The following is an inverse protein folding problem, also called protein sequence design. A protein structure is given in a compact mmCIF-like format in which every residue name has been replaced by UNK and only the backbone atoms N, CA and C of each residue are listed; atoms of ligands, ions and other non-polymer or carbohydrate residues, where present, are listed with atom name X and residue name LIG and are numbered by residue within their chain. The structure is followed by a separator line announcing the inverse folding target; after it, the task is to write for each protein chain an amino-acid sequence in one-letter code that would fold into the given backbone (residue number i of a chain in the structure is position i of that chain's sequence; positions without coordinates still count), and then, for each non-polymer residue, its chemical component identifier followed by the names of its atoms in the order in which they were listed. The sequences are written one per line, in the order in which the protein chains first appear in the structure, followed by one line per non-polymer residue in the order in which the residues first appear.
data_IF_187205917809
#
_entry.id   IF_187205917809
#
_cell.length_a   1.000
_cell.length_b   1.000
_cell.length_c   1.000
_cell.angle_alpha   90.00
_cell.angle_beta   90.00
_cell.angle_gamma   90.00
#
_symmetry.space_group_name_H-M   'P 1'
#
loop_
_entity.id
_entity.type
_entity.pdbx_description
1 polymer ?
#
# COMPACT_ATOMS: atom_id res chain seq x y z
N UNK A 1 -4.11 3.93 -12.76
CA UNK A 1 -4.42 5.23 -11.96
C UNK A 1 -4.09 6.30 -13.79
N UNK A 2 -4.78 7.27 -14.08
CA UNK A 2 -4.46 8.37 -14.62
C UNK A 2 -3.51 9.46 -14.09
N UNK A 3 -2.56 9.47 -14.83
CA UNK A 3 -1.09 10.46 -13.82
C UNK A 3 -1.65 11.80 -14.26
N UNK A 4 -3.09 12.37 -13.72
CA UNK A 4 -3.25 13.90 -13.41
C UNK A 4 -3.05 14.18 -11.92
N UNK A 5 -1.98 15.43 -12.02
CA UNK A 5 -1.95 15.78 -10.13
C UNK A 5 -3.25 16.13 -9.85
N UNK A 6 -3.87 16.26 -8.70
CA UNK A 6 -4.54 16.64 -7.83
C UNK A 6 -6.34 16.11 -8.45
N UNK A 7 -6.27 15.10 -9.04
CA UNK A 7 -7.59 14.72 -9.54
C UNK A 7 -7.71 13.52 -8.43
N UNK A 8 -9.03 13.37 -8.05
CA UNK A 8 -9.35 12.43 -7.31
C UNK A 8 -10.22 11.59 -8.45
N UNK A 9 -10.00 9.95 -7.90
CA UNK A 9 -9.78 8.97 -9.06
C UNK A 9 -11.02 7.89 -8.06
N UNK A 10 -11.69 7.71 -8.05
CA UNK A 10 -12.87 6.96 -6.95
C UNK A 10 -12.77 5.16 -7.73
N UNK A 11 -12.59 4.28 -7.72
CA UNK A 11 -12.85 2.99 -7.49
C UNK A 11 -13.15 2.29 -6.58
N UNK A 12 -13.48 0.81 -6.65
CA UNK A 12 -14.14 -0.14 -6.00
C UNK A 12 -13.45 0.40 -4.38
N UNK A 13 -11.50 -0.13 -4.16
CA UNK A 13 -11.10 0.26 -2.69
C UNK A 13 -11.38 1.53 -2.13
N UNK A 14 -11.50 2.50 -2.64
CA UNK A 14 -11.33 3.76 -1.96
C UNK A 14 -11.17 5.11 -3.47
N UNK A 15 -10.97 6.38 -3.03
CA UNK A 15 -10.49 7.36 -3.98
C UNK A 15 -9.19 7.34 -3.60
N UNK A 16 -8.34 7.10 -4.56
CA UNK A 16 -7.25 7.43 -5.30
C UNK A 16 -7.08 9.24 -5.61
N UNK A 17 -5.42 9.63 -5.49
CA UNK A 17 -5.07 10.74 -5.62
C UNK A 17 -3.79 10.87 -5.96
N UNK A 18 -3.51 11.51 -7.50
CA UNK A 18 -1.72 11.45 -7.72
C UNK A 18 -1.47 12.90 -7.79
N UNK A 19 -0.55 13.51 -6.39
CA UNK A 19 0.25 14.84 -6.63
C UNK A 19 1.57 14.67 -7.10
N UNK A 20 1.62 16.14 -8.00
CA UNK A 20 3.26 16.35 -8.24
C UNK A 20 3.69 16.73 -7.82
N UNK A 21 5.30 16.90 -6.97
CA UNK A 21 5.74 18.53 -6.69
C UNK A 21 7.46 17.86 -7.13
N UNK A 22 7.77 18.51 -7.53
CA UNK A 22 9.13 19.06 -8.14
C UNK A 22 9.63 17.76 -8.42
N UNK A 23 8.88 17.29 -9.39
CA UNK A 23 9.40 15.98 -10.32
C UNK A 23 9.12 14.42 -9.80
N UNK A 24 8.30 14.50 -8.43
CA UNK A 24 7.94 13.57 -7.67
C UNK A 24 6.35 13.18 -7.45
N UNK A 25 6.11 11.89 -7.94
CA UNK A 25 4.54 11.89 -7.88
C UNK A 25 4.47 11.12 -6.48
N UNK A 26 2.88 11.09 -5.81
CA UNK A 26 3.02 10.69 -4.64
C UNK A 26 1.54 10.10 -4.86
N UNK A 27 1.13 9.12 -4.45
CA UNK A 27 0.07 8.22 -4.56
C UNK A 27 -0.44 8.15 -3.18
N UNK A 28 -2.10 8.78 -3.17
CA UNK A 28 -2.63 8.65 -2.44
C UNK A 28 -3.78 7.89 -2.31
N UNK A 29 -4.11 7.47 -0.75
CA UNK A 29 -5.82 7.04 -0.44
C UNK A 29 -6.51 7.87 0.14
N UNK A 30 -7.92 7.45 -0.13
CA UNK A 30 -9.00 8.33 0.77
C UNK A 30 -9.92 7.12 1.14
N UNK A 31 -10.00 6.41 2.20
CA UNK A 31 -10.54 4.96 2.67
C UNK A 31 -11.68 5.42 3.44
N UNK A 32 -12.81 4.41 3.04
CA UNK A 32 -13.82 4.57 3.76
C UNK A 32 -13.88 4.45 5.62
N UNK A 33 -14.81 4.57 5.96
CA UNK A 33 -15.18 3.75 7.43
C UNK A 33 -14.37 2.27 7.88
N UNK A 34 -13.88 2.21 8.67
CA UNK A 34 -13.88 0.77 8.94
C UNK A 34 -14.38 0.21 9.93
N UNK A 35 -15.28 -0.68 9.64
CA UNK A 35 -16.48 -1.40 10.71
C UNK A 35 -15.63 -2.72 10.84
N UNK A 36 -15.12 -3.18 12.42
CA UNK A 36 -14.54 -4.79 12.43
C UNK A 36 -15.70 -5.46 13.99
N UNK A 37 -16.17 -6.15 13.54
CA UNK A 37 -17.25 -6.96 14.22
C UNK A 37 -16.69 -7.61 15.11
N UNK A 38 -15.05 -8.25 15.35
CA UNK A 38 -14.96 -8.85 16.36
C UNK A 38 -14.13 -7.87 17.21
N UNK A 39 -14.31 -7.17 18.12
CA UNK A 39 -13.62 -6.35 18.68
C UNK A 39 -12.46 -6.50 19.41
N UNK A 40 -12.41 -7.98 19.66
CA UNK A 40 -10.60 -8.36 20.27
C UNK A 40 -9.35 -7.65 19.04
N UNK A 41 -9.77 -7.85 17.30
CA UNK A 41 -9.02 -7.38 16.62
C UNK A 41 -9.10 -5.49 16.77
N UNK A 42 -9.75 -4.57 17.42
CA UNK A 42 -10.02 -3.25 17.85
C UNK A 42 -8.59 -2.55 17.49
N UNK A 43 -7.30 -3.10 18.30
CA UNK A 43 -6.63 -2.55 18.26
C UNK A 43 -5.17 -3.30 18.10
N UNK A 44 -5.44 -4.27 16.63
CA UNK A 44 -4.31 -4.58 15.93
C UNK A 44 -3.65 -4.26 15.20
N UNK A 45 -2.30 -4.08 15.26
CA UNK A 45 -1.63 -3.12 14.51
C UNK A 45 -1.64 -3.41 12.58
N UNK A 46 -2.37 -3.98 12.51
CA UNK A 46 -2.23 -4.47 11.15
C UNK A 46 -3.71 -3.29 10.50
N UNK A 47 -4.53 -2.57 11.77
CA UNK A 47 -5.12 -1.52 10.92
C UNK A 47 -4.97 0.05 11.01
N UNK A 48 -4.96 0.46 9.47
CA UNK A 48 -5.10 1.71 9.39
C UNK A 48 -6.41 2.47 10.17
N UNK A 49 -5.85 3.14 10.80
CA UNK A 49 -6.72 3.93 11.81
C UNK A 49 -7.37 5.31 10.72
N UNK A 50 -6.40 5.81 9.73
CA UNK A 50 -6.35 7.04 9.16
C UNK A 50 -7.45 6.94 7.84
N UNK A 51 -8.42 7.36 7.51
CA UNK A 51 -9.13 7.96 6.29
C UNK A 51 -8.00 8.18 5.42
N UNK A 52 -7.24 9.50 5.57
CA UNK A 52 -6.52 9.60 4.39
C UNK A 52 -4.59 9.23 4.61
N UNK A 53 -4.34 8.25 3.87
CA UNK A 53 -2.85 7.66 3.95
C UNK A 53 -2.35 7.86 2.58
N UNK A 54 -1.22 8.14 2.78
CA UNK A 54 0.11 8.17 1.78
C UNK A 54 0.50 6.61 1.63
N UNK A 55 0.82 6.20 0.18
CA UNK A 55 0.42 5.03 -0.27
C UNK A 55 2.03 4.54 -0.30
N UNK A 56 2.74 5.57 -1.78
CA UNK A 56 4.34 5.66 -1.94
C UNK A 56 4.51 6.64 -2.85
N UNK A 57 5.80 7.23 -2.97
CA UNK A 57 6.01 7.99 -3.85
C UNK A 57 6.79 7.35 -5.15
N UNK A 58 7.21 8.39 -6.03
CA UNK A 58 7.91 7.83 -7.41
C UNK A 58 8.38 8.77 -8.47
N UNK A 59 8.93 8.48 -9.13
CA UNK A 59 10.06 9.76 -10.33
C UNK A 59 9.02 8.94 -11.81
N UNK A 60 9.12 9.93 -13.14
CA UNK A 60 8.77 8.70 -14.27
C UNK A 60 10.30 9.25 -14.44
N UNK A 61 10.97 8.70 -14.20
CA UNK A 61 12.29 8.30 -14.60
C UNK A 61 12.24 6.53 -15.35
N UNK A 62 12.25 6.09 -16.53
CA UNK A 62 12.35 5.06 -16.92
C UNK A 62 13.59 3.84 -16.17
N UNK A 63 12.70 2.93 -15.71
CA UNK A 63 14.12 1.84 -15.02
C UNK A 63 13.97 0.59 -15.08
N UNK A 64 15.22 -0.05 -15.57
CA UNK A 64 15.61 -1.61 -15.52
C UNK A 64 15.46 -2.44 -14.35
N UNK A 65 14.67 -3.86 -15.01
CA UNK A 65 15.36 -4.65 -13.91
C UNK A 65 16.61 -4.38 -12.97
N UNK A 66 17.56 -4.75 -13.41
CA UNK A 66 18.92 -4.63 -12.86
C UNK A 66 18.89 -3.57 -11.71
N UNK A 67 18.43 -2.47 -11.74
CA UNK A 67 18.01 -1.05 -11.23
C UNK A 67 17.54 -1.71 -9.72
N UNK A 68 17.10 -3.00 -9.40
CA UNK A 68 16.11 -3.22 -8.15
C UNK A 68 16.66 -4.51 -7.79
N UNK A 69 18.13 -5.43 -8.34
CA UNK A 69 19.03 -6.18 -8.23
C UNK A 69 19.45 -5.84 -6.62
N UNK A 70 19.66 -4.48 -6.33
CA UNK A 70 20.40 -4.57 -4.73
C UNK A 70 19.68 -4.79 -3.98
N UNK A 71 18.28 -4.25 -3.64
CA UNK A 71 17.36 -3.98 -3.43
C UNK A 71 16.26 -5.23 -3.49
N UNK A 72 15.88 -6.32 -4.08
CA UNK A 72 15.76 -7.40 -4.09
C UNK A 72 16.37 -8.07 -3.16
N UNK A 73 17.90 -8.36 -3.25
CA UNK A 73 19.15 -8.66 -1.89
C UNK A 73 18.45 -8.68 -0.96
N UNK A 74 18.34 -7.09 -0.44
CA UNK A 74 18.22 -7.05 0.80
C UNK A 74 16.99 -6.93 1.27
N UNK A 75 15.52 -6.77 0.45
CA UNK A 75 14.56 -6.92 0.69
C UNK A 75 14.26 -8.16 1.31
N UNK A 76 14.93 -9.03 0.90
CA UNK A 76 14.99 -10.75 1.31
C UNK A 76 15.80 -11.27 2.60
N UNK A 77 16.33 -10.46 2.86
CA UNK A 77 18.13 -11.05 3.45
C UNK A 77 18.16 -9.65 5.13
N UNK A 78 17.87 -8.84 5.10
CA UNK A 78 17.67 -7.90 5.77
C UNK A 78 16.92 -7.74 7.34
N UNK A 79 17.21 -8.00 8.29
CA UNK A 79 16.06 -8.15 9.39
C UNK A 79 15.15 -6.76 9.63
N UNK A 80 15.69 -5.74 9.09
CA UNK A 80 14.59 -4.43 9.00
C UNK A 80 14.03 -4.40 7.75
N UNK A 81 14.02 -5.51 7.41
CA UNK A 81 12.59 -5.57 5.78
C UNK A 81 11.33 -6.26 6.94
N UNK A 82 10.19 -5.53 6.16
CA UNK A 82 8.99 -6.01 6.79
C UNK A 82 8.44 -7.54 6.13
N UNK A 83 8.98 -7.70 4.80
CA UNK A 83 9.03 -9.28 4.37
C UNK A 83 10.02 -10.25 4.84
N UNK A 84 10.59 -10.39 5.84
CA UNK A 84 11.33 -10.99 6.86
C UNK A 84 10.92 -11.02 8.04
N UNK A 85 9.99 -9.86 8.68
CA UNK A 85 9.64 -9.82 9.72
C UNK A 85 8.44 -10.48 9.57
N UNK A 86 7.36 -10.64 8.59
CA UNK A 86 6.11 -10.71 8.33
C UNK A 86 5.93 -11.64 7.42
N UNK A 87 5.38 -13.20 7.35
CA UNK A 87 4.55 -13.94 6.45
C UNK A 87 3.11 -13.40 6.11
N UNK A 88 3.26 -12.84 4.54
CA UNK A 88 1.57 -12.53 4.52
C UNK A 88 1.32 -12.83 3.11
N UNK A 89 0.45 -12.99 2.36
CA UNK A 89 -0.37 -13.18 1.30
C UNK A 89 -2.05 -12.72 1.07
N UNK A 90 -1.88 -11.87 -0.04
CA UNK A 90 -3.24 -11.43 -0.05
C UNK A 90 -3.62 -11.68 -1.74
N UNK A 91 -4.98 -11.68 -1.42
CA UNK A 91 -5.81 -11.85 -3.07
C UNK A 91 -7.13 -10.83 -2.93
N UNK A 92 -7.18 -10.29 -4.41
CA UNK A 92 -8.01 -9.50 -4.29
C UNK A 92 -9.47 -10.40 -5.06
N UNK A 93 -10.88 -10.08 -4.21
CA UNK A 93 -12.16 -10.51 -4.57
C UNK A 93 -12.95 -9.34 -5.61
N UNK A 94 -14.15 -9.88 -5.93
CA UNK A 94 -14.84 -8.96 -6.53
C UNK A 94 -15.26 -7.82 -6.03
N UNK A 95 -15.29 -7.93 -4.70
CA UNK A 95 -15.67 -6.95 -3.61
C UNK A 95 -14.97 -6.71 -2.10
N UNK A 96 -13.80 -7.36 -2.37
CA UNK A 96 -12.58 -6.92 -1.44
C UNK A 96 -11.22 -7.21 -1.38
N UNK A 97 -11.06 -8.28 -0.42
CA UNK A 97 -9.71 -8.45 -0.09
C UNK A 97 -9.36 -9.68 0.89
N UNK A 98 -9.04 -10.80 0.37
CA UNK A 98 -8.45 -11.74 1.68
C UNK A 98 -7.28 -10.95 2.13
N UNK A 99 -6.49 -11.21 3.29
CA UNK A 99 -5.05 -11.02 3.49
C UNK A 99 -4.66 -12.01 4.64
N UNK A 100 -4.15 -12.47 4.83
CA UNK A 100 -3.72 -13.41 5.95
C UNK A 100 -2.33 -12.63 6.04
N UNK A 101 -1.86 -12.49 7.77
CA UNK A 101 -0.66 -11.96 8.26
C UNK A 101 -0.25 -13.03 9.24
N UNK A 102 1.09 -13.22 9.05
CA UNK A 102 1.03 -14.30 10.32
C UNK A 102 0.81 -16.29 10.64
N UNK A 103 0.03 -16.58 11.39
CA UNK A 103 0.09 -17.77 11.23
C UNK A 103 -1.89 -17.59 11.26
N UNK A 104 -2.41 -18.82 10.83
CA UNK A 104 -4.01 -19.24 10.98
C UNK A 104 -4.17 -20.55 12.40
#
# INVERSE_FOLDING_TARGET
LELISGKDQPQVPCIFQLREDKGIWYLDQIRREQYISNQEFLDSDLLEKNKYRKIYSFTLEPRTIEDFESVNTYLQKSPTSVFTSKSFCSLQTSEGVHCLVGCT
#
